data_IF_690681961661
#
_entry.id   IF_690681961661
#
_cell.length_a   1.000
_cell.length_b   1.000
_cell.length_c   1.000
_cell.angle_alpha   90.00
_cell.angle_beta   90.00
_cell.angle_gamma   90.00
#
_symmetry.space_group_name_H-M   'P 1'
#
loop_
_entity.id
_entity.type
_entity.pdbx_description
1 polymer ?
#
# COMPACT_ATOMS: atom_id res chain seq x y z
N UNK A 1 -0.06 6.85 12.92
CA UNK A 1 -1.36 7.14 12.03
C UNK A 1 -2.00 5.68 11.82
N UNK A 2 -0.93 4.79 10.80
CA UNK A 2 -0.87 3.57 10.38
C UNK A 2 -2.01 2.98 11.29
N UNK A 3 -2.00 2.15 12.63
CA UNK A 3 -2.33 1.16 13.08
C UNK A 3 -4.13 1.51 13.64
N UNK A 4 -4.38 2.51 13.76
CA UNK A 4 -5.63 2.94 14.32
C UNK A 4 -6.44 2.91 13.10
N UNK A 5 -5.99 3.23 12.12
CA UNK A 5 -6.86 2.93 10.67
C UNK A 5 -6.87 1.49 10.31
N UNK A 6 -5.70 0.70 10.52
CA UNK A 6 -5.94 -0.92 10.42
C UNK A 6 -7.42 -1.39 11.72
N UNK A 7 -7.06 -0.92 12.52
CA UNK A 7 -7.94 -1.59 13.28
C UNK A 7 -9.69 -0.93 13.16
N UNK A 8 -9.62 0.35 12.34
CA UNK A 8 -10.94 0.69 11.98
C UNK A 8 -11.25 0.01 10.35
N UNK A 9 -10.53 -0.25 9.77
CA UNK A 9 -10.72 -1.17 8.49
C UNK A 9 -11.09 -2.67 9.27
N UNK A 10 -10.56 -3.43 10.32
CA UNK A 10 -10.93 -4.51 10.52
C UNK A 10 -12.27 -4.56 11.08
N UNK A 11 -12.75 -3.49 11.76
CA UNK A 11 -14.20 -3.17 12.38
C UNK A 11 -13.83 -3.26 13.89
N UNK A 12 -12.87 -3.41 13.81
CA UNK A 12 -12.57 -3.12 15.79
C UNK A 12 -12.58 -1.68 16.50
N UNK A 13 -12.33 -0.63 15.11
CA UNK A 13 -13.15 1.05 15.53
C UNK A 13 -13.63 1.37 14.78
N UNK A 14 -15.08 2.36 15.13
CA UNK A 14 -15.82 3.08 14.21
C UNK A 14 -14.98 3.99 13.40
N UNK A 15 -15.79 4.07 12.25
CA UNK A 15 -15.02 4.78 11.12
C UNK A 15 -14.41 4.63 10.21
N UNK A 16 -14.29 3.46 9.66
CA UNK A 16 -13.80 2.16 8.74
C UNK A 16 -14.20 2.90 7.65
N UNK A 17 -13.67 2.35 6.46
CA UNK A 17 -14.29 2.86 4.54
C UNK A 17 -15.42 1.85 4.17
N UNK A 18 -16.39 2.01 4.13
CA UNK A 18 -17.41 0.75 3.27
C UNK A 18 -16.92 -0.19 2.63
N UNK A 19 -15.69 0.40 1.65
CA UNK A 19 -15.30 -1.07 0.79
C UNK A 19 -14.08 -1.16 1.43
N UNK A 20 -14.22 -1.26 2.61
CA UNK A 20 -12.97 -2.01 3.73
C UNK A 20 -13.55 -3.52 4.80
N UNK A 21 -14.72 -3.05 4.89
CA UNK A 21 -15.40 -4.31 5.46
C UNK A 21 -15.58 -5.00 4.41
N UNK A 22 -15.38 -6.02 3.51
CA UNK A 22 -15.47 -6.86 2.58
C UNK A 22 -13.82 -7.22 2.87
N UNK A 23 -13.43 -8.59 2.77
CA UNK A 23 -12.12 -9.24 2.66
C UNK A 23 -11.35 -8.97 4.11
N UNK A 24 -12.27 -8.77 5.33
CA UNK A 24 -11.74 -9.04 6.34
C UNK A 24 -10.74 -10.10 6.57
N UNK A 25 -9.89 -10.32 7.61
CA UNK A 25 -9.21 -9.09 7.98
C UNK A 25 -7.90 -8.58 7.01
N UNK A 26 -7.62 -7.85 7.01
CA UNK A 26 -6.77 -6.65 6.34
C UNK A 26 -5.54 -6.67 7.27
N UNK A 27 -4.26 -7.15 6.77
CA UNK A 27 -2.56 -7.01 7.34
C UNK A 27 -2.02 -5.71 6.42
N UNK A 28 -1.63 -4.84 7.20
CA UNK A 28 -0.46 -4.22 7.24
C UNK A 28 0.29 -4.45 6.05
N UNK A 29 0.54 -4.46 4.83
CA UNK A 29 2.24 -4.76 4.41
C UNK A 29 3.19 -4.08 4.18
N UNK A 30 2.72 -2.67 4.09
CA UNK A 30 4.36 -1.81 4.13
C UNK A 30 3.68 -0.40 5.04
N UNK A 31 4.34 0.31 5.76
CA UNK A 31 4.03 1.56 6.24
C UNK A 31 5.18 2.41 5.84
N UNK A 32 4.95 3.80 5.15
CA UNK A 32 5.89 4.85 4.66
C UNK A 32 5.73 6.20 5.57
N UNK A 33 6.93 5.84 6.02
CA UNK A 33 6.93 7.71 7.14
C UNK A 33 8.17 8.35 6.16
N UNK A 34 8.17 9.39 7.16
CA UNK A 34 8.99 10.02 6.66
C UNK A 34 8.67 11.62 5.74
N UNK A 35 7.53 11.49 5.08
CA UNK A 35 6.58 12.46 4.42
C UNK A 35 6.73 13.76 5.65
N UNK A 36 7.42 15.27 4.97
CA UNK A 36 7.29 16.57 5.30
C UNK A 36 5.74 16.96 5.77
N UNK A 37 4.98 16.37 5.00
CA UNK A 37 3.48 17.08 5.16
C UNK A 37 2.18 15.90 4.87
N UNK A 38 1.07 16.33 5.06
CA UNK A 38 0.08 14.96 4.40
C UNK A 38 -0.06 15.77 3.21
N UNK A 39 0.24 16.65 2.43
CA UNK A 39 -0.02 16.92 1.29
C UNK A 39 1.08 15.97 0.35
N UNK A 40 2.21 15.83 0.53
CA UNK A 40 3.09 15.27 0.40
C UNK A 40 2.71 13.54 0.03
N UNK A 41 2.49 13.33 1.51
CA UNK A 41 1.69 12.05 1.87
C UNK A 41 1.08 11.63 0.20
N UNK A 42 -0.49 12.33 0.56
CA UNK A 42 -1.45 12.53 -0.77
C UNK A 42 -0.93 12.23 -1.82
N UNK A 43 -0.02 13.71 -2.31
CA UNK A 43 0.52 12.93 -3.90
C UNK A 43 1.58 11.80 -4.41
N UNK A 44 1.98 11.36 -3.34
CA UNK A 44 2.74 9.81 -3.37
C UNK A 44 1.78 8.96 -3.52
N UNK A 45 0.88 8.74 -2.01
CA UNK A 45 -0.31 8.01 -2.40
C UNK A 45 -1.26 7.85 -3.68
N UNK A 46 -1.46 9.04 -4.07
CA UNK A 46 -2.24 9.25 -5.54
C UNK A 46 -1.27 8.65 -6.80
N UNK A 47 -0.19 8.63 -6.79
CA UNK A 47 1.04 8.95 -8.38
C UNK A 47 0.92 6.96 -7.84
N UNK A 48 0.86 6.46 -6.43
CA UNK A 48 1.05 5.21 -6.32
C UNK A 48 0.74 4.45 -6.49
N UNK A 49 -1.54 4.57 -6.07
CA UNK A 49 -1.96 4.37 -6.83
C UNK A 49 -2.75 4.30 -8.33
N UNK A 50 -1.57 5.11 -9.10
CA UNK A 50 -1.94 4.95 -10.38
C UNK A 50 -0.77 4.32 -11.23
N UNK A 51 0.51 4.41 -10.71
CA UNK A 51 1.42 3.28 -11.48
C UNK A 51 1.02 1.52 -11.16
N UNK A 52 0.87 1.52 -9.72
CA UNK A 52 0.06 -0.12 -9.29
C UNK A 52 -1.40 -0.25 -10.52
N UNK A 53 -2.10 0.43 -10.69
CA UNK A 53 -3.04 0.22 -11.41
C UNK A 53 -2.73 0.25 -12.94
N UNK A 54 -1.63 0.67 -13.82
CA UNK A 54 -0.55 0.54 -15.19
C UNK A 54 -0.52 -0.97 -14.97
N UNK A 55 0.94 -0.99 -14.22
CA UNK A 55 1.39 -1.90 -14.07
C UNK A 55 0.57 -3.17 -14.10
N UNK A 56 -0.43 -3.34 -13.13
CA UNK A 56 -1.80 -4.63 -13.08
C UNK A 56 -2.12 -5.01 -14.06
N UNK A 57 -1.64 -4.33 -15.75
CA UNK A 57 -2.54 -4.47 -16.63
C UNK A 57 -1.51 -5.53 -17.72
N UNK A 58 -0.93 -5.95 -17.63
CA UNK A 58 -0.44 -6.85 -17.94
C UNK A 58 -0.19 -8.60 -17.09
N UNK A 59 -1.69 -9.63 -17.81
CA UNK A 59 -2.40 -10.50 -17.14
C UNK A 59 -1.71 -11.85 -17.50
N UNK A 60 -0.50 -12.25 -16.77
CA UNK A 60 0.07 -13.54 -16.97
C UNK A 60 -0.97 -14.33 -15.90
N UNK A 61 -1.50 -15.86 -17.19
CA UNK A 61 -2.23 -16.55 -15.98
C UNK A 61 -1.66 -17.46 -15.27
N UNK A 62 -1.40 -17.32 -14.67
CA UNK A 62 -0.59 -18.48 -13.26
C UNK A 62 0.03 -18.06 -12.18
N UNK A 63 -0.52 -18.99 -11.03
CA UNK A 63 -0.60 -19.07 -9.92
C UNK A 63 0.20 -18.07 -8.34
N UNK A 64 -0.57 -18.90 -7.70
CA UNK A 64 -0.28 -18.38 -6.38
C UNK A 64 -0.60 -17.34 -5.44
N UNK A 65 -1.52 -16.91 -5.08
CA UNK A 65 -2.58 -15.57 -4.91
C UNK A 65 -2.41 -14.42 -4.01
N UNK A 66 -1.18 -14.57 -3.30
CA UNK A 66 -1.03 -13.62 -2.63
C UNK A 66 0.70 -12.89 -2.77
N UNK A 67 1.52 -14.06 -2.86
CA UNK A 67 2.88 -13.50 -3.18
C UNK A 67 3.09 -12.52 -4.47
N UNK A 68 2.87 -12.75 -5.45
CA UNK A 68 3.08 -12.54 -6.26
C UNK A 68 2.05 -10.64 -6.68
N UNK A 69 0.94 -10.36 -5.73
CA UNK A 69 0.39 -9.26 -5.54
C UNK A 69 1.54 -8.44 -4.56
N UNK A 70 1.76 -9.06 -3.74
CA UNK A 70 2.83 -8.21 -2.98
C UNK A 70 4.49 -8.15 -4.08
N UNK A 71 4.88 -8.47 -4.23
CA UNK A 71 6.02 -8.34 -5.21
C UNK A 71 5.61 -7.58 -6.46
N UNK A 72 4.35 -7.02 -7.21
CA UNK A 72 3.66 -6.64 -8.22
C UNK A 72 3.87 -5.08 -7.37
N UNK A 73 3.23 -5.16 -5.82
CA UNK A 73 3.38 -3.87 -5.23
C UNK A 73 4.40 -3.44 -4.91
N UNK A 74 5.68 -4.29 -4.35
CA UNK A 74 6.97 -3.85 -4.41
C UNK A 74 7.52 -3.38 -5.72
N UNK A 75 7.58 -3.62 -6.66
CA UNK A 75 7.74 -3.10 -7.80
C UNK A 75 7.34 -1.95 -7.72
N UNK A 76 6.03 -1.73 -8.14
CA UNK A 76 5.62 -0.52 -7.88
C UNK A 76 6.64 0.66 -7.04
N UNK A 77 6.43 0.20 -6.03
CA UNK A 77 7.79 0.99 -4.82
C UNK A 77 8.51 1.52 -5.32
N UNK A 78 9.25 0.44 -6.01
CA UNK A 78 10.71 0.48 -6.36
C UNK A 78 10.32 2.35 -7.42
N UNK A 79 9.45 1.99 -8.36
CA UNK A 79 9.14 2.80 -9.56
C UNK A 79 8.95 4.14 -9.07
N UNK A 80 7.73 3.97 -8.01
CA UNK A 80 7.22 5.18 -7.43
C UNK A 80 8.08 5.87 -6.62
N UNK A 81 9.02 5.43 -5.56
CA UNK A 81 10.33 6.17 -4.77
C UNK A 81 11.58 7.04 -5.71
N UNK A 82 11.52 6.16 -7.55
CA UNK A 82 12.52 6.63 -8.25
C UNK A 82 12.03 7.56 -8.69
N UNK A 83 10.59 7.64 -8.98
CA UNK A 83 9.76 8.80 -9.68
C UNK A 83 9.40 10.12 -8.95
N UNK A 84 9.81 10.15 -7.10
CA UNK A 84 9.87 10.77 -6.15
C UNK A 84 10.80 11.66 -5.63
N UNK A 85 12.06 11.50 -6.29
CA UNK A 85 13.33 11.57 -5.12
C UNK A 85 13.01 11.87 -3.74
N UNK A 86 12.53 10.40 -3.66
CA UNK A 86 11.93 10.25 -1.35
C UNK A 86 13.02 9.45 -1.20
N UNK A 87 14.09 9.26 -1.64
CA UNK A 87 15.04 8.84 -0.52
C UNK A 87 15.16 8.82 0.57
N UNK A 88 14.57 9.83 1.44
CA UNK A 88 14.32 10.20 2.96
C UNK A 88 13.37 9.73 3.41
N UNK A 89 12.68 8.72 2.29
CA UNK A 89 11.17 8.15 3.18
C UNK A 89 11.57 6.73 3.19
N UNK A 90 11.39 6.72 4.46
CA UNK A 90 11.64 4.99 5.48
C UNK A 90 10.54 4.20 5.14
N UNK A 91 10.81 3.13 4.41
CA UNK A 91 9.63 1.55 3.88
C UNK A 91 9.97 0.88 5.21
N UNK A 92 8.26 0.62 6.20
CA UNK A 92 8.99 -0.62 6.65
C UNK A 92 7.82 -1.55 6.23
N UNK A 93 8.39 -2.78 5.88
CA UNK A 93 7.81 -3.84 4.78
C UNK A 93 7.51 -4.97 6.67
N UNK A 94 5.79 -4.85 6.31
CA UNK A 94 5.43 -6.07 7.85
C UNK A 94 4.69 -7.00 6.71
N UNK A 95 5.64 -7.93 6.52
CA UNK A 95 5.62 -9.48 6.05
C UNK A 95 5.32 -10.26 7.41
N UNK A 96 4.12 -10.45 8.01
CA UNK A 96 3.67 -11.55 8.65
C UNK A 96 3.97 -12.48 8.00
N UNK A 97 5.01 -13.59 8.75
CA UNK A 97 5.14 -14.90 7.63
C UNK A 97 3.51 -15.58 7.87
#
# INVERSE_FOLDING_TARGET
>A
MGLRRLKQHNGELKGGAKASSAGRPWSLACLIQGFKDRSEACRFESKWKSLSRKLSRKKNKECSSTSLLLQHREAALSQARAAFACSYLRIEWQLKP
#
